data_IF_726144026121
#
_entry.id   IF_726144026121
#
_cell.length_a   1.000
_cell.length_b   1.000
_cell.length_c   1.000
_cell.angle_alpha   90.00
_cell.angle_beta   90.00
_cell.angle_gamma   90.00
#
_symmetry.space_group_name_H-M   'P 1'
#
loop_
_entity.id
_entity.type
_entity.pdbx_description
1 polymer ?
#
# COMPACT_ATOMS: atom_id res chain seq x y z
N UNK A 1 0.67 7.88 -32.02
CA UNK A 1 -0.51 7.16 -30.56
C UNK A 1 -1.89 6.68 -30.87
N UNK A 2 -2.15 5.65 -31.50
CA UNK A 2 -3.66 4.87 -31.78
C UNK A 2 -4.50 5.34 -30.43
N UNK A 3 -5.45 4.83 -30.49
CA UNK A 3 -6.53 4.79 -30.07
C UNK A 3 -6.47 3.93 -28.76
N UNK A 4 -5.93 2.76 -29.26
CA UNK A 4 -5.39 1.36 -28.41
C UNK A 4 -4.33 1.94 -27.75
N UNK A 5 -3.60 2.36 -28.29
CA UNK A 5 -2.24 3.63 -27.14
C UNK A 5 -2.37 4.27 -25.99
N UNK A 6 -3.34 4.77 -26.75
CA UNK A 6 -3.90 6.34 -25.25
C UNK A 6 -5.26 5.44 -24.13
N UNK A 7 -5.82 4.54 -24.97
CA UNK A 7 -6.56 3.59 -24.05
C UNK A 7 -6.06 3.21 -22.81
N UNK A 8 -5.12 2.35 -23.46
CA UNK A 8 -4.19 1.03 -22.90
C UNK A 8 -2.77 2.34 -21.57
N UNK A 9 -2.86 3.68 -22.00
CA UNK A 9 -2.17 4.34 -21.26
C UNK A 9 -3.36 5.09 -20.16
N UNK A 10 -4.15 5.20 -20.54
CA UNK A 10 -5.19 5.47 -19.29
C UNK A 10 -5.57 4.75 -18.38
N UNK A 11 -5.47 3.50 -18.86
CA UNK A 11 -5.73 2.66 -17.73
C UNK A 11 -4.52 2.16 -17.15
N UNK A 12 -3.33 2.16 -17.60
CA UNK A 12 -2.04 1.68 -16.61
C UNK A 12 -2.07 3.21 -15.78
N UNK A 13 -2.44 4.55 -16.26
CA UNK A 13 -2.55 6.09 -15.34
C UNK A 13 -3.53 5.25 -14.07
N UNK A 14 -4.91 5.18 -14.39
CA UNK A 14 -6.10 5.04 -13.47
C UNK A 14 -5.63 3.76 -12.58
N UNK A 15 -4.71 2.39 -12.97
CA UNK A 15 -4.16 1.18 -12.26
C UNK A 15 -2.89 2.08 -11.18
N UNK A 16 -2.26 2.98 -11.56
CA UNK A 16 -1.56 3.36 -10.74
C UNK A 16 -2.29 4.24 -9.82
N UNK A 17 -2.90 5.04 -9.78
CA UNK A 17 -3.43 5.60 -9.42
C UNK A 17 -4.26 5.28 -8.00
N UNK A 18 -5.11 3.96 -8.34
CA UNK A 18 -5.22 3.10 -7.36
C UNK A 18 -4.60 2.62 -6.39
N UNK A 19 -3.67 2.22 -7.03
CA UNK A 19 -2.53 1.39 -6.47
C UNK A 19 -1.88 2.55 -5.26
N UNK A 20 -2.00 3.72 -5.45
CA UNK A 20 -1.24 4.92 -4.68
C UNK A 20 -2.06 4.90 -3.73
N UNK A 21 -3.36 5.27 -3.75
CA UNK A 21 -4.54 5.36 -2.86
C UNK A 21 -4.22 4.40 -1.74
N UNK A 22 -4.53 3.28 -2.47
CA UNK A 22 -4.36 1.81 -1.21
C UNK A 22 -3.25 1.74 -0.16
N UNK A 23 -1.97 2.46 -0.81
CA UNK A 23 -0.45 2.52 -0.18
C UNK A 23 -0.97 3.52 0.88
N UNK A 24 -1.22 4.77 0.37
CA UNK A 24 -1.87 5.88 1.58
C UNK A 24 -2.23 5.21 2.35
N UNK A 25 -3.71 4.66 2.15
CA UNK A 25 -4.64 4.17 3.18
C UNK A 25 -3.70 2.83 4.18
N UNK A 26 -2.92 2.35 3.41
CA UNK A 26 -2.47 1.17 4.58
C UNK A 26 -1.48 1.66 5.39
N UNK A 27 -0.48 2.59 4.91
CA UNK A 27 0.37 3.62 5.75
C UNK A 27 -0.26 4.18 6.79
N UNK A 28 -1.15 4.36 6.45
CA UNK A 28 -2.07 5.41 7.23
C UNK A 28 -2.64 4.44 8.81
N UNK A 29 -3.07 3.54 8.26
CA UNK A 29 -3.50 2.47 8.99
C UNK A 29 -2.42 1.44 10.02
N UNK A 30 -1.21 1.77 9.25
CA UNK A 30 0.08 1.03 9.51
C UNK A 30 0.81 2.00 10.72
N UNK A 31 1.31 3.29 10.53
CA UNK A 31 1.28 4.31 11.13
C UNK A 31 0.46 4.28 12.75
N UNK A 32 -0.67 4.24 12.68
CA UNK A 32 -1.91 4.34 13.63
C UNK A 32 -1.63 3.13 14.61
N UNK A 33 -1.69 2.08 14.25
CA UNK A 33 -1.11 0.61 14.74
C UNK A 33 0.26 0.19 15.36
N UNK A 34 1.22 1.27 14.85
CA UNK A 34 2.56 0.87 15.67
C UNK A 34 2.59 2.31 17.29
N UNK A 35 1.88 3.01 16.40
CA UNK A 35 1.94 4.01 17.87
C UNK A 35 1.21 3.06 18.76
N UNK A 36 0.00 2.47 18.58
CA UNK A 36 -0.85 1.46 19.00
C UNK A 36 -0.11 0.80 19.79
N UNK A 37 0.65 0.12 19.69
CA UNK A 37 1.60 -1.03 19.78
C UNK A 37 2.87 -0.89 21.08
N UNK A 38 3.22 0.59 20.42
CA UNK A 38 3.86 1.28 21.74
C UNK A 38 3.33 1.63 22.92
N UNK A 39 2.03 2.04 22.95
CA UNK A 39 1.13 2.60 24.44
C UNK A 39 0.46 1.48 25.07
N UNK A 40 -0.16 0.30 24.43
CA UNK A 40 -0.82 -0.83 24.97
C UNK A 40 -0.24 -1.86 24.87
N UNK A 41 1.03 -1.80 24.16
CA UNK A 41 2.22 -3.14 24.08
C UNK A 41 1.75 -4.40 23.31
N UNK A 42 2.21 -5.59 23.96
CA UNK A 42 2.55 -6.78 22.68
C UNK A 42 1.38 -7.32 22.29
N UNK A 43 0.50 -7.46 21.66
CA UNK A 43 -0.93 -7.60 21.80
C UNK A 43 -0.71 -8.56 20.18
N UNK A 44 -0.97 -10.08 20.48
CA UNK A 44 -0.85 -10.92 19.59
C UNK A 44 -1.63 -10.73 17.95
N UNK A 45 -3.06 -9.83 18.54
CA UNK A 45 -4.13 -9.89 17.55
C UNK A 45 -3.33 -8.61 16.89
N UNK A 46 -2.94 -7.36 17.41
CA UNK A 46 -2.21 -5.75 17.11
C UNK A 46 -0.87 -6.43 16.39
N UNK A 47 -0.15 -7.59 16.44
CA UNK A 47 0.90 -7.88 15.28
C UNK A 47 0.26 -8.83 14.12
N UNK A 48 -0.73 -9.59 14.33
CA UNK A 48 -1.11 -10.57 13.44
C UNK A 48 -1.80 -9.19 11.99
N UNK A 49 -2.36 -8.08 12.74
CA UNK A 49 -2.73 -7.21 11.80
C UNK A 49 -1.85 -6.01 11.27
N UNK A 50 -1.10 -6.22 11.80
CA UNK A 50 0.68 -5.58 11.23
C UNK A 50 0.36 -5.80 9.98
N UNK A 51 0.92 -7.24 10.30
CA UNK A 51 2.06 -8.27 9.70
C UNK A 51 1.04 -8.54 8.18
N UNK A 52 -0.08 -8.82 8.01
CA UNK A 52 -1.16 -8.92 7.28
C UNK A 52 -1.48 -7.95 6.42
N UNK A 53 -1.06 -6.33 7.03
CA UNK A 53 -1.41 -5.08 6.16
C UNK A 53 0.10 -4.63 5.78
N UNK A 54 1.21 -5.11 5.76
CA UNK A 54 2.57 -4.79 5.64
C UNK A 54 2.43 -6.32 4.37
N UNK A 55 2.55 -6.99 4.55
CA UNK A 55 2.28 -7.81 3.23
C UNK A 55 1.55 -7.63 2.21
N UNK A 56 0.01 -6.96 2.48
CA UNK A 56 -0.56 -6.45 1.48
C UNK A 56 0.38 -5.39 0.82
N UNK A 57 0.50 -4.44 1.85
CA UNK A 57 1.80 -3.11 1.16
C UNK A 57 3.03 -3.00 0.55
N UNK A 58 3.62 -5.04 0.78
CA UNK A 58 4.80 -5.06 -0.28
C UNK A 58 3.68 -5.67 -1.53
N UNK A 59 2.80 -6.46 -1.77
CA UNK A 59 2.05 -7.34 -2.99
C UNK A 59 1.99 -6.20 -3.89
N UNK A 60 1.29 -4.86 -3.04
CA UNK A 60 0.88 -3.49 -4.08
C UNK A 60 1.60 -2.92 -4.25
N UNK A 61 2.33 -2.59 -3.62
CA UNK A 61 4.03 -1.41 -4.40
C UNK A 61 5.41 -2.13 -5.24
N UNK A 62 5.50 -3.57 -4.28
CA UNK A 62 6.94 -4.47 -4.75
C UNK A 62 7.46 -3.60 -3.69
N UNK A 63 9.36 -3.66 -3.59
CA UNK A 63 9.81 -2.85 -2.62
C UNK A 63 9.59 -1.80 -2.45
N UNK A 64 9.78 -0.98 -1.40
CA UNK A 64 9.83 0.52 -1.88
C UNK A 64 10.75 1.31 -2.54
N UNK A 65 11.89 0.55 -2.99
CA UNK A 65 12.42 1.03 -4.27
C UNK A 65 12.05 1.02 -5.50
N UNK A 66 11.02 0.16 -5.84
CA UNK A 66 10.25 0.20 -6.95
C UNK A 66 8.70 1.30 -7.92
N UNK A 67 8.99 2.31 -6.30
CA UNK A 67 7.67 3.22 -5.52
C UNK A 67 8.01 4.55 -6.34
N UNK A 68 9.89 4.32 -6.04
CA UNK A 68 10.75 5.88 -6.55
C UNK A 68 11.32 5.84 -7.60
N UNK A 69 11.24 5.06 -8.69
CA UNK A 69 12.10 4.84 -10.44
C UNK A 69 10.54 5.35 -10.82
#
# INVERSE_FOLDING_TARGET
MSREDWEAAQEAEEAAFYRECEWKRIERTLSVLYVRQRLEGDSVLLRQRVDRLERLQQALCGSPEQLSA
#
